data_IF_076445540016
#
_entry.id   IF_076445540016
#
_cell.length_a   1.000
_cell.length_b   1.000
_cell.length_c   1.000
_cell.angle_alpha   90.00
_cell.angle_beta   90.00
_cell.angle_gamma   90.00
#
_symmetry.space_group_name_H-M   'P 1'
#
loop_
_entity.id
_entity.type
_entity.pdbx_description
1 polymer ?
#
# COMPACT_ATOMS: atom_id res chain seq x y z
N UNK A 1 40.96 15.86 56.37
CA UNK A 1 39.55 15.53 57.48
C UNK A 1 38.27 16.55 56.84
N UNK A 2 37.47 16.13 56.01
CA UNK A 2 36.04 16.39 55.01
C UNK A 2 36.29 16.58 53.23
N UNK A 3 35.46 16.28 53.18
CA UNK A 3 34.72 16.74 51.55
C UNK A 3 35.00 15.35 50.68
N UNK A 4 34.25 14.53 51.12
CA UNK A 4 34.66 13.27 49.95
C UNK A 4 32.95 12.62 49.92
N UNK A 5 31.44 13.42 50.24
CA UNK A 5 30.22 12.47 49.97
C UNK A 5 29.40 13.81 49.21
N UNK A 6 29.74 13.94 47.93
CA UNK A 6 28.60 14.59 47.02
C UNK A 6 27.94 13.70 45.60
N UNK A 7 28.58 12.51 45.84
CA UNK A 7 28.28 11.97 43.93
C UNK A 7 27.48 10.92 43.98
N UNK A 8 26.50 10.87 45.02
CA UNK A 8 25.49 9.69 44.88
C UNK A 8 23.87 9.66 44.71
N UNK A 9 23.42 10.97 44.77
CA UNK A 9 21.95 11.23 44.51
C UNK A 9 21.59 11.67 43.02
N UNK A 10 22.50 12.35 41.87
CA UNK A 10 21.66 12.10 40.83
C UNK A 10 21.41 11.66 39.48
N UNK A 11 21.86 9.84 40.18
CA UNK A 11 21.21 8.78 39.68
C UNK A 11 19.95 8.02 38.97
N UNK A 12 19.26 8.26 40.53
CA UNK A 12 17.93 7.53 40.50
C UNK A 12 16.73 8.24 40.19
N UNK A 13 16.73 9.86 39.55
CA UNK A 13 15.37 10.61 39.13
C UNK A 13 14.93 10.12 37.54
N UNK A 14 16.55 10.10 36.87
CA UNK A 14 16.56 9.81 35.44
C UNK A 14 15.60 8.68 34.70
N UNK A 15 15.53 7.29 35.84
CA UNK A 15 15.01 6.25 35.37
C UNK A 15 13.00 6.56 35.04
N UNK A 16 12.32 7.14 35.74
CA UNK A 16 11.43 7.42 36.12
C UNK A 16 10.67 8.16 34.62
N UNK A 17 10.75 8.89 33.82
CA UNK A 17 10.10 10.00 32.85
C UNK A 17 10.34 9.35 31.33
N UNK A 18 11.01 8.11 31.64
CA UNK A 18 10.86 7.54 30.54
C UNK A 18 9.82 6.29 29.60
N UNK A 19 9.31 5.76 30.81
CA UNK A 19 8.12 5.14 30.62
C UNK A 19 6.99 5.55 29.95
N UNK A 20 6.50 6.78 30.27
CA UNK A 20 5.92 7.08 29.76
C UNK A 20 5.58 8.17 28.44
N UNK A 21 6.01 8.51 27.86
CA UNK A 21 6.27 8.91 26.51
C UNK A 21 6.16 7.46 25.61
N UNK A 22 6.94 6.70 26.08
CA UNK A 22 7.02 5.21 24.61
C UNK A 22 5.53 4.48 24.77
N UNK A 23 4.95 4.08 25.69
CA UNK A 23 3.13 3.90 25.88
C UNK A 23 2.37 4.73 24.91
N UNK A 24 2.85 5.65 24.67
CA UNK A 24 1.82 6.44 23.85
C UNK A 24 1.84 6.63 22.43
N UNK A 25 3.62 6.47 21.90
CA UNK A 25 3.70 6.88 20.74
C UNK A 25 3.37 4.68 19.96
N UNK A 26 3.44 3.74 20.77
CA UNK A 26 2.90 2.36 20.62
C UNK A 26 1.59 2.14 20.57
N UNK A 27 0.53 3.32 21.14
CA UNK A 27 -0.76 2.77 20.72
C UNK A 27 -0.82 3.92 19.25
N UNK A 28 -0.12 5.03 19.43
CA UNK A 28 -0.54 5.87 18.23
C UNK A 28 -0.28 5.36 17.05
N UNK A 29 0.98 4.47 16.97
CA UNK A 29 1.60 3.85 15.96
C UNK A 29 0.39 2.44 15.81
N UNK A 30 -0.11 1.60 16.49
CA UNK A 30 -0.92 0.29 16.49
C UNK A 30 -2.55 1.14 15.50
N UNK A 31 -2.99 2.28 16.33
CA UNK A 31 -3.92 3.15 15.62
C UNK A 31 -3.77 3.36 14.32
N UNK A 32 -2.79 4.06 13.39
CA UNK A 32 -2.54 4.26 12.05
C UNK A 32 -2.26 3.17 11.35
N UNK A 33 -1.52 1.85 12.03
CA UNK A 33 -1.67 0.21 11.10
C UNK A 33 -2.68 0.73 10.55
N UNK A 34 -3.86 0.30 12.09
CA UNK A 34 -4.94 -0.31 12.09
C UNK A 34 -6.05 0.30 10.93
N UNK A 35 -6.50 1.93 10.70
CA UNK A 35 -6.59 2.98 10.14
C UNK A 35 -6.08 2.63 8.43
N UNK A 36 -5.02 2.00 8.66
CA UNK A 36 -4.29 2.15 6.97
C UNK A 36 -5.16 0.67 6.93
N UNK A 37 -5.00 -0.62 7.25
CA UNK A 37 -5.46 -2.01 7.03
C UNK A 37 -7.08 -1.81 6.84
N UNK A 38 -8.00 -1.18 7.71
CA UNK A 38 -8.78 -0.74 7.51
C UNK A 38 -8.62 0.03 5.79
N UNK A 39 -8.47 1.54 5.57
CA UNK A 39 -8.52 1.30 4.43
C UNK A 39 -8.32 0.64 3.13
N UNK A 40 -7.56 0.16 3.32
CA UNK A 40 -6.75 -1.04 2.66
C UNK A 40 -8.08 -1.91 2.17
N UNK A 41 -8.75 -2.40 3.02
CA UNK A 41 -9.99 -3.23 3.44
C UNK A 41 -11.35 -2.39 2.48
N UNK A 42 -11.39 -1.54 3.27
CA UNK A 42 -13.13 -0.72 2.38
C UNK A 42 -12.24 -0.45 1.04
N UNK A 43 -11.54 0.23 0.72
CA UNK A 43 -11.11 0.19 -0.85
C UNK A 43 -10.95 -0.91 -1.36
N UNK A 44 -10.48 -1.74 -1.07
CA UNK A 44 -10.75 -3.34 -1.41
C UNK A 44 -12.03 -3.77 -2.06
N UNK A 45 -12.63 -3.61 -1.17
CA UNK A 45 -14.69 -3.67 -1.14
C UNK A 45 -15.03 -2.95 -1.84
N UNK A 46 -14.59 -1.48 -2.22
CA UNK A 46 -15.60 -0.98 -2.89
C UNK A 46 -15.15 -0.94 -4.51
N UNK A 47 -13.58 -1.14 -4.64
CA UNK A 47 -13.21 -1.85 -6.09
C UNK A 47 -13.90 -2.77 -6.92
N UNK A 48 -14.24 -3.91 -5.62
CA UNK A 48 -14.94 -4.96 -6.27
C UNK A 48 -16.61 -4.63 -6.48
N UNK A 49 -16.99 -3.89 -5.06
CA UNK A 49 -18.04 -3.85 -5.46
C UNK A 49 -19.03 -3.11 -6.53
N UNK A 50 -18.22 -2.22 -6.94
CA UNK A 50 -18.29 -0.62 -7.98
C UNK A 50 -18.53 -1.92 -9.43
N UNK A 51 -16.87 -2.79 -9.25
CA UNK A 51 -16.25 -3.01 -10.43
C UNK A 51 -17.09 -4.53 -11.01
N UNK A 52 -18.13 -4.66 -10.25
CA UNK A 52 -19.35 -5.93 -10.43
C UNK A 52 -20.43 -5.20 -10.38
N UNK A 53 -20.79 -3.58 -10.62
CA UNK A 53 -22.21 -3.07 -10.29
C UNK A 53 -22.00 -2.30 -11.28
N UNK A 54 -20.55 -1.79 -12.02
CA UNK A 54 -20.91 -0.99 -13.03
C UNK A 54 -20.42 -1.99 -14.78
N UNK A 55 -19.67 -3.00 -14.20
CA UNK A 55 -19.21 -3.78 -15.76
C UNK A 55 -19.54 -4.91 -15.15
N UNK A 56 -19.92 -6.01 -16.70
CA UNK A 56 -20.52 -7.14 -16.84
C UNK A 56 -19.28 -8.38 -16.22
N UNK A 57 -19.36 -9.07 -15.45
CA UNK A 57 -18.53 -10.36 -14.68
C UNK A 57 -18.38 -11.05 -15.38
N UNK A 58 -19.06 -11.57 -16.58
CA UNK A 58 -18.94 -12.78 -17.27
C UNK A 58 -19.57 -12.16 -18.18
N UNK A 59 -18.57 -12.66 -19.60
CA UNK A 59 -19.17 -11.98 -21.23
C UNK A 59 -19.08 -13.42 -21.54
N UNK A 60 -19.78 -13.39 -23.56
CA UNK A 60 -20.22 -14.60 -23.68
C UNK A 60 -18.96 -15.55 -24.12
N UNK A 61 -17.74 -15.08 -24.21
CA UNK A 61 -16.40 -15.63 -24.45
C UNK A 61 -15.19 -15.32 -23.31
N UNK A 62 -15.80 -15.73 -22.22
CA UNK A 62 -14.88 -15.08 -21.20
C UNK A 62 -15.21 -14.29 -20.32
N UNK A 63 -14.38 -14.33 -18.84
CA UNK A 63 -14.34 -13.01 -17.95
C UNK A 63 -14.36 -11.61 -18.74
N UNK A 64 -15.49 -11.46 -17.78
CA UNK A 64 -15.98 -10.28 -18.43
C UNK A 64 -14.89 -8.77 -17.87
N UNK A 65 -15.11 -7.98 -18.59
CA UNK A 65 -14.20 -6.68 -17.76
C UNK A 65 -14.59 -6.38 -16.03
N UNK A 66 -15.21 -7.06 -15.48
CA UNK A 66 -15.20 -6.52 -14.19
C UNK A 66 -14.55 -7.88 -13.53
N UNK A 67 -13.87 -8.45 -13.90
CA UNK A 67 -13.35 -9.83 -13.36
C UNK A 67 -11.81 -9.42 -12.79
N UNK A 68 -11.59 -8.55 -13.64
CA UNK A 68 -10.09 -7.95 -12.80
C UNK A 68 -10.25 -6.95 -11.70
N UNK A 69 -11.23 -6.48 -11.93
CA UNK A 69 -11.07 -4.92 -10.61
C UNK A 69 -12.02 -6.28 -10.00
N UNK A 70 -12.78 -6.78 -9.67
CA UNK A 70 -13.06 -7.88 -8.62
C UNK A 70 -11.92 -8.14 -8.34
N UNK A 71 -11.62 -8.99 -8.83
CA UNK A 71 -10.53 -9.47 -7.92
C UNK A 71 -9.35 -9.32 -7.34
N UNK A 72 -8.94 -8.50 -7.94
CA UNK A 72 -7.56 -7.19 -7.47
C UNK A 72 -8.56 -6.41 -6.10
N UNK A 73 -10.08 -5.97 -5.96
CA UNK A 73 -9.93 -5.71 -4.91
C UNK A 73 -10.91 -6.49 -4.09
N UNK A 74 -10.70 -7.74 -4.40
CA UNK A 74 -10.94 -9.05 -3.65
C UNK A 74 -9.85 -9.40 -2.55
N UNK A 75 -8.66 -9.12 -3.27
CA UNK A 75 -7.31 -9.75 -2.93
C UNK A 75 -6.56 -8.26 -2.06
N UNK A 76 -7.09 -7.24 -2.61
CA UNK A 76 -6.70 -6.01 -1.55
C UNK A 76 -7.64 -5.77 0.00
N UNK A 77 -8.93 -6.47 -0.40
CA UNK A 77 -9.90 -6.49 0.97
C UNK A 77 -9.21 -7.76 2.18
N UNK A 78 -8.60 -8.90 0.87
CA UNK A 78 -8.17 -9.51 2.13
C UNK A 78 -6.79 -9.64 2.92
N UNK A 79 -6.12 -8.52 2.23
CA UNK A 79 -4.66 -8.13 2.73
C UNK A 79 -4.83 -7.13 3.77
N UNK A 80 -5.97 -6.35 3.71
CA UNK A 80 -6.44 -5.26 4.51
C UNK A 80 -6.56 -5.98 5.99
N UNK A 81 -8.09 -7.31 5.26
CA UNK A 81 -8.44 -8.01 6.55
C UNK A 81 -7.13 -8.86 7.25
N UNK A 82 -6.17 -9.27 6.46
CA UNK A 82 -5.22 -10.05 7.42
C UNK A 82 -4.43 -9.21 8.20
N UNK A 83 -3.74 -8.18 7.71
CA UNK A 83 -3.01 -7.39 8.44
C UNK A 83 -3.60 -6.84 9.70
N UNK A 84 -4.79 -6.67 9.26
CA UNK A 84 -5.75 -6.12 10.67
C UNK A 84 -6.10 -7.38 12.00
N UNK A 85 -5.81 -8.72 11.07
CA UNK A 85 -5.49 -9.88 12.02
C UNK A 85 -4.29 -10.01 13.01
N UNK A 86 -3.25 -9.87 12.29
CA UNK A 86 -1.90 -10.15 12.49
C UNK A 86 -2.12 -8.85 13.33
N UNK A 87 -2.09 -7.47 13.46
CA UNK A 87 -1.53 -6.38 13.97
C UNK A 87 -2.77 -7.16 15.52
N UNK A 88 -3.79 -7.35 15.20
CA UNK A 88 -4.45 -7.66 17.00
C UNK A 88 -4.08 -8.82 17.33
N UNK A 89 -3.62 -9.71 16.74
CA UNK A 89 -2.84 -10.60 17.17
C UNK A 89 -1.79 -10.53 18.12
N UNK A 90 -0.50 -9.36 17.60
CA UNK A 90 0.79 -9.12 17.94
C UNK A 90 0.25 -8.13 19.07
N UNK A 91 -0.84 -7.41 19.30
CA UNK A 91 -1.23 -6.40 20.28
C UNK A 91 -1.65 -7.73 22.05
N UNK A 92 -2.37 -8.60 21.18
CA UNK A 92 -2.58 -9.68 22.01
C UNK A 92 -1.44 -10.10 23.07
N UNK A 93 -0.37 -10.56 22.48
CA UNK A 93 0.81 -11.31 22.39
C UNK A 93 1.53 -10.79 23.40
N UNK A 94 1.37 -9.16 23.58
CA UNK A 94 2.62 -8.39 23.85
C UNK A 94 3.98 -8.62 23.19
N UNK A 95 3.66 -8.87 22.00
CA UNK A 95 5.39 -9.32 21.03
C UNK A 95 5.26 -7.74 20.74
N UNK A 96 6.45 -7.37 21.10
CA UNK A 96 6.82 -5.97 19.62
C UNK A 96 6.58 -5.98 18.54
N UNK A 97 5.25 -5.71 18.44
CA UNK A 97 5.32 -6.02 17.21
C UNK A 97 6.83 -5.71 16.13
N UNK A 98 7.26 -6.53 15.32
CA UNK A 98 8.63 -6.83 14.69
C UNK A 98 8.12 -5.37 13.52
N UNK A 99 8.70 -4.70 13.93
CA UNK A 99 8.43 -3.28 12.98
C UNK A 99 7.89 -1.89 14.06
N UNK A 100 7.97 -1.94 15.33
CA UNK A 100 8.26 -1.46 16.42
C UNK A 100 9.30 -0.60 16.21
N UNK A 101 10.44 -0.73 16.12
CA UNK A 101 11.69 0.09 16.07
C UNK A 101 11.73 0.77 14.85
N UNK A 102 10.83 0.88 13.58
CA UNK A 102 11.27 1.37 12.62
C UNK A 102 10.46 3.10 13.11
N UNK A 103 11.42 3.95 12.82
CA UNK A 103 10.95 4.77 13.06
C UNK A 103 10.01 5.15 11.93
N UNK A 104 8.94 5.69 11.88
CA UNK A 104 7.91 5.76 11.08
C UNK A 104 8.24 7.47 10.77
N UNK A 105 9.03 8.21 9.72
CA UNK A 105 8.81 9.00 9.68
C UNK A 105 7.47 9.44 8.77
N UNK A 106 7.39 10.69 8.59
CA UNK A 106 6.03 11.24 8.02
C UNK A 106 6.29 10.46 6.61
N UNK A 107 7.84 10.65 6.16
CA UNK A 107 7.20 9.76 4.42
C UNK A 107 6.94 8.46 4.64
N UNK A 108 6.68 7.29 5.51
CA UNK A 108 6.25 6.09 5.55
C UNK A 108 4.49 6.14 5.37
N UNK A 109 3.57 7.51 5.87
CA UNK A 109 2.20 7.41 5.77
C UNK A 109 2.30 8.34 4.56
N UNK A 110 3.66 9.25 3.91
CA UNK A 110 3.06 9.75 2.55
C UNK A 110 3.14 8.40 1.80
N UNK A 111 3.60 7.67 1.53
CA UNK A 111 4.10 6.83 0.07
C UNK A 111 2.82 6.40 0.20
N UNK A 112 1.66 5.76 1.10
CA UNK A 112 0.54 4.94 0.47
C UNK A 112 -0.72 5.93 0.48
N UNK A 113 -0.38 7.39 0.55
CA UNK A 113 -1.17 8.22 0.53
C UNK A 113 -1.11 8.79 -1.02
N UNK A 114 -0.09 9.17 -1.10
CA UNK A 114 0.98 9.16 -2.56
C UNK A 114 0.55 8.07 -4.03
N UNK A 115 0.91 7.35 -3.35
CA UNK A 115 0.59 5.60 -4.31
C UNK A 115 -1.26 5.94 -4.07
N UNK A 116 -2.31 6.05 -3.48
CA UNK A 116 -3.37 6.17 -3.87
C UNK A 116 -3.62 7.38 -4.34
N UNK A 117 -3.19 8.51 -4.31
CA UNK A 117 -3.38 9.48 -5.38
C UNK A 117 -2.50 9.54 -6.96
N UNK A 118 -1.54 8.77 -6.70
CA UNK A 118 -0.78 8.15 -8.01
C UNK A 118 -2.18 6.91 -8.80
N UNK A 119 -2.75 6.39 -8.17
CA UNK A 119 -3.56 5.15 -8.77
C UNK A 119 -4.53 6.44 -9.15
N UNK A 120 -5.40 7.25 -8.59
CA UNK A 120 -6.68 8.24 -9.24
C UNK A 120 -5.98 8.41 -10.43
N UNK A 121 -4.76 9.56 -10.61
CA UNK A 121 -4.15 10.47 -11.45
C UNK A 121 -3.96 9.32 -12.46
N UNK A 122 -3.60 7.61 -12.48
CA UNK A 122 -3.11 7.49 -13.87
C UNK A 122 -4.66 6.45 -14.10
N UNK A 123 -5.87 6.64 -13.37
CA UNK A 123 -7.28 6.09 -13.60
C UNK A 123 -7.99 7.07 -15.29
N UNK A 124 -7.47 8.14 -14.60
CA UNK A 124 -7.55 9.55 -15.30
C UNK A 124 -6.94 9.58 -16.91
N UNK A 125 -5.34 9.25 -16.52
CA UNK A 125 -4.42 9.40 -17.80
C UNK A 125 -5.21 7.96 -18.61
N UNK A 126 -4.98 7.20 -18.10
CA UNK A 126 -5.75 5.87 -18.93
C UNK A 126 -7.49 5.97 -19.65
N UNK A 127 -7.81 6.97 -19.42
CA UNK A 127 -8.98 7.40 -19.77
C UNK A 127 -8.74 8.29 -20.71
N UNK A 128 -7.58 8.87 -21.25
CA UNK A 128 -7.23 9.97 -21.86
C UNK A 128 -5.71 9.21 -23.26
N UNK A 129 -5.46 8.82 -22.76
CA UNK A 129 -4.13 8.54 -23.48
C UNK A 129 -4.50 7.00 -23.52
N UNK A 130 -4.88 6.20 -23.36
CA UNK A 130 -4.86 4.50 -23.64
C UNK A 130 -4.07 3.50 -22.43
N UNK A 131 -4.79 2.75 -22.18
CA UNK A 131 -4.39 1.54 -21.33
C UNK A 131 -3.38 1.25 -21.30
N UNK A 132 -2.34 1.24 -22.37
CA UNK A 132 -0.91 0.51 -22.21
C UNK A 132 0.08 1.83 -21.92
N UNK A 133 -0.22 3.13 -22.43
CA UNK A 133 0.62 4.37 -22.04
C UNK A 133 0.00 4.86 -20.68
N UNK A 134 -1.03 4.84 -19.99
CA UNK A 134 -0.93 4.67 -18.60
C UNK A 134 -0.55 3.88 -17.92
N UNK A 135 -0.16 2.38 -17.77
CA UNK A 135 -0.03 1.53 -17.23
C UNK A 135 1.43 1.64 -17.19
N UNK A 136 2.29 1.71 -18.65
CA UNK A 136 4.01 2.27 -18.85
C UNK A 136 3.98 3.46 -17.35
N UNK A 137 3.24 4.95 -17.50
CA UNK A 137 3.26 5.59 -16.82
C UNK A 137 3.51 5.42 -15.31
N UNK A 138 2.38 4.37 -15.03
CA UNK A 138 2.03 4.30 -13.69
C UNK A 138 3.09 3.45 -13.07
N UNK A 139 3.52 2.40 -13.65
CA UNK A 139 4.91 1.02 -13.47
C UNK A 139 6.16 2.17 -13.04
N UNK A 140 6.20 3.37 -14.36
CA UNK A 140 7.53 4.04 -14.10
C UNK A 140 7.54 4.72 -12.95
N UNK A 141 6.29 5.56 -12.38
CA UNK A 141 6.54 6.21 -11.15
C UNK A 141 6.25 5.95 -10.23
N UNK A 142 5.98 4.50 -10.24
CA UNK A 142 6.11 3.12 -9.15
C UNK A 142 7.28 3.05 -9.09
N UNK A 143 7.78 2.70 -9.45
CA UNK A 143 9.04 1.91 -9.58
C UNK A 143 10.51 3.23 -8.80
N UNK A 144 10.10 4.24 -9.94
CA UNK A 144 10.86 5.55 -9.00
C UNK A 144 11.10 6.11 -8.13
N UNK A 145 9.68 6.63 -7.79
CA UNK A 145 9.12 7.05 -6.84
C UNK A 145 9.11 6.29 -5.62
N UNK A 146 8.47 5.32 -5.29
CA UNK A 146 8.17 4.00 -4.38
C UNK A 146 9.28 3.07 -4.09
N UNK A 147 9.98 2.71 -4.96
CA UNK A 147 10.78 1.47 -4.84
C UNK A 147 12.11 2.18 -4.80
N UNK A 148 12.25 3.39 -5.24
CA UNK A 148 13.34 3.78 -5.67
C UNK A 148 14.98 3.27 -6.44
N UNK A 149 14.21 2.61 -6.95
CA UNK A 149 14.93 1.59 -8.02
C UNK A 149 16.17 2.34 -8.86
N UNK A 150 17.10 1.47 -9.46
CA UNK A 150 17.46 2.19 -10.35
C UNK A 150 16.88 2.38 -11.83
N UNK A 151 17.28 4.11 -12.29
CA UNK A 151 16.75 4.17 -13.42
C UNK A 151 16.31 3.60 -14.41
N UNK A 152 17.50 2.20 -14.75
CA UNK A 152 17.65 1.22 -16.16
C UNK A 152 16.94 0.24 -15.76
N UNK A 153 16.95 -0.10 -14.27
CA UNK A 153 15.58 -1.76 -13.61
C UNK A 153 13.87 -0.71 -13.74
N UNK A 154 14.25 0.58 -13.18
CA UNK A 154 12.69 1.18 -13.56
C UNK A 154 12.19 0.88 -14.83
N UNK A 155 13.02 1.59 -15.62
CA UNK A 155 12.80 1.27 -17.10
C UNK A 155 12.04 0.08 -17.85
N UNK A 156 13.31 -0.74 -17.41
CA UNK A 156 12.86 -2.45 -18.01
C UNK A 156 11.55 -2.53 -17.42
N UNK A 157 11.21 -2.42 -16.00
CA UNK A 157 10.41 -2.88 -15.45
C UNK A 157 8.94 -2.64 -15.69
N UNK A 158 9.19 -1.24 -16.19
CA UNK A 158 7.45 -0.05 -16.81
C UNK A 158 7.57 -0.64 -18.24
N UNK A 159 8.85 -1.42 -18.51
CA UNK A 159 8.47 -1.72 -20.30
C UNK A 159 7.65 -3.18 -20.19
N UNK A 160 8.57 -4.00 -19.84
CA UNK A 160 8.12 -5.44 -19.46
C UNK A 160 6.63 -6.03 -18.47
N UNK A 161 6.97 -5.19 -17.68
CA UNK A 161 5.40 -5.32 -16.84
C UNK A 161 4.28 -5.24 -17.23
N UNK A 162 4.09 -3.96 -17.80
CA UNK A 162 2.81 -3.72 -18.88
C UNK A 162 2.51 -4.90 -20.06
N UNK A 163 4.26 -4.84 -21.09
CA UNK A 163 3.76 -5.54 -22.08
C UNK A 163 3.51 -6.81 -21.88
N UNK A 164 4.20 -7.52 -21.02
CA UNK A 164 3.01 -8.86 -20.13
C UNK A 164 1.95 -8.76 -20.07
N UNK A 165 1.48 -7.73 -19.19
CA UNK A 165 -0.04 -7.54 -19.09
C UNK A 165 -1.16 -7.57 -19.76
N UNK A 166 -0.63 -6.79 -21.02
CA UNK A 166 -1.54 -6.64 -22.10
C UNK A 166 -1.31 -8.14 -22.71
N UNK A 167 -0.10 -8.21 -22.52
CA UNK A 167 -0.36 -9.78 -23.87
C UNK A 167 -1.16 -10.94 -22.76
N UNK A 168 -1.17 -10.70 -21.66
CA UNK A 168 -1.54 -12.17 -21.27
C UNK A 168 -3.24 -11.62 -21.04
N UNK A 169 -3.34 -10.35 -20.62
CA UNK A 169 -5.30 -10.01 -21.26
C UNK A 169 -5.93 -10.48 -22.69
N UNK A 170 -4.85 -9.92 -23.71
CA UNK A 170 -5.36 -10.36 -24.76
C UNK A 170 -5.36 -11.78 -25.18
N UNK A 171 -4.08 -12.66 -24.93
CA UNK A 171 -4.40 -14.34 -25.35
C UNK A 171 -4.49 -15.03 -24.42
N UNK A 172 -4.83 -14.66 -22.73
CA UNK A 172 -5.16 -15.77 -22.03
C UNK A 172 -6.95 -14.72 -21.54
N UNK A 173 -7.22 -13.88 -21.22
CA UNK A 173 -8.42 -13.69 -21.33
C UNK A 173 -9.01 -13.17 -22.07
N UNK A 174 -9.04 -12.76 -23.05
CA UNK A 174 -9.51 -12.04 -24.55
C UNK A 174 -10.49 -10.64 -24.25
N UNK A 175 -9.69 -10.29 -23.45
CA UNK A 175 -10.66 -8.96 -22.87
C UNK A 175 -10.59 -7.79 -24.06
N UNK A 176 -11.76 -7.13 -24.29
CA UNK A 176 -11.47 -5.84 -25.50
C UNK A 176 -10.98 -4.99 -24.38
N UNK A 177 -9.88 -4.72 -24.58
CA UNK A 177 -9.06 -3.45 -23.55
C UNK A 177 -9.35 -2.35 -24.23
N UNK A 178 -9.80 -0.94 -23.51
CA UNK A 178 -9.91 0.42 -24.18
C UNK A 178 -8.61 0.92 -24.87
N UNK A 179 -9.12 0.71 -26.09
CA UNK A 179 -8.01 1.11 -26.66
C UNK A 179 -8.21 2.95 -26.48
N UNK A 180 -7.01 3.60 -26.51
CA UNK A 180 -7.11 5.18 -26.15
C UNK A 180 -7.09 5.39 -27.58
N UNK A 181 -6.87 7.35 -27.80
CA UNK A 181 -6.81 7.59 -28.67
C UNK A 181 -5.56 7.40 -30.12
N UNK A 182 -4.40 6.68 -29.63
CA UNK A 182 -3.38 6.41 -30.06
C UNK A 182 -3.96 4.32 -29.84
N UNK A 183 -4.68 4.06 -31.07
CA UNK A 183 -4.61 2.14 -31.00
C UNK A 183 -5.36 1.69 -30.31
#
# INVERSE_FOLDING_TARGET
>A
MSERQDGAQDGAQNGANGGAHDFSAERRMFRVELVVACAFCATGLFVTVYGLATLKFWAVYGPGPAFVPALTGCLLALIGALKAVLLQRARRARVPARGAGQDWDVETLVKPLFSLVLIGATGFAIAWLGTTVGLVIFVLVMALLIERETVTLALIVAAVLPASLVWLFRSALSIPLPHGFFF
#
